data_IF_019888402910
#
_entry.id   IF_019888402910
#
_cell.length_a   1.000
_cell.length_b   1.000
_cell.length_c   1.000
_cell.angle_alpha   90.00
_cell.angle_beta   90.00
_cell.angle_gamma   90.00
#
_symmetry.space_group_name_H-M   'P 1'
#
loop_
_entity.id
_entity.type
_entity.pdbx_description
1 polymer ?
#
# COMPACT_ATOMS: atom_id res chain seq x y z
N UNK A 1 17.14 -29.67 -49.59
CA UNK A 1 17.07 -30.38 -48.49
C UNK A 1 16.37 -31.97 -48.25
N UNK A 2 15.26 -31.12 -48.88
CA UNK A 2 14.11 -32.28 -48.94
C UNK A 2 14.45 -33.66 -49.62
N UNK A 3 15.23 -33.51 -50.64
CA UNK A 3 15.95 -34.77 -51.69
C UNK A 3 17.05 -35.65 -50.48
N UNK A 4 17.65 -35.25 -49.68
CA UNK A 4 18.63 -35.59 -48.67
C UNK A 4 18.03 -36.90 -47.80
N UNK A 5 16.90 -35.99 -47.42
CA UNK A 5 15.86 -36.54 -46.04
C UNK A 5 15.40 -38.59 -46.40
N UNK A 6 14.88 -38.02 -48.20
CA UNK A 6 13.90 -38.99 -48.55
C UNK A 6 14.68 -40.52 -48.95
N UNK A 7 16.47 -39.91 -49.26
CA UNK A 7 16.90 -41.01 -49.71
C UNK A 7 17.54 -42.05 -48.26
N UNK A 8 17.58 -41.69 -46.79
CA UNK A 8 17.84 -42.26 -45.51
C UNK A 8 16.53 -42.77 -45.11
N UNK A 9 15.58 -42.54 -45.40
CA UNK A 9 14.37 -43.27 -45.16
C UNK A 9 14.09 -44.78 -45.75
N UNK A 10 14.71 -44.66 -46.38
CA UNK A 10 14.43 -46.02 -47.98
C UNK A 10 15.37 -47.15 -47.26
N UNK A 11 16.14 -46.78 -46.52
CA UNK A 11 17.68 -48.02 -46.18
C UNK A 11 17.53 -48.47 -44.97
N UNK A 12 16.37 -47.36 -43.95
CA UNK A 12 16.10 -48.23 -42.71
C UNK A 12 14.65 -48.58 -42.22
N UNK A 13 14.16 -48.43 -43.29
CA UNK A 13 12.40 -49.16 -43.24
C UNK A 13 11.77 -48.44 -41.88
N UNK A 14 11.93 -47.34 -41.25
CA UNK A 14 11.07 -47.17 -40.56
C UNK A 14 10.90 -45.33 -40.59
N UNK A 15 9.94 -44.56 -40.57
CA UNK A 15 9.67 -42.91 -40.99
C UNK A 15 10.24 -42.38 -39.73
N UNK A 16 10.83 -41.25 -40.23
CA UNK A 16 11.53 -40.52 -39.50
C UNK A 16 10.56 -40.09 -37.92
N UNK A 17 9.13 -39.91 -37.84
CA UNK A 17 8.49 -39.93 -37.46
C UNK A 17 8.14 -40.95 -36.08
N UNK A 18 8.60 -42.58 -36.40
CA UNK A 18 8.82 -43.46 -36.05
C UNK A 18 9.67 -43.23 -35.38
N UNK A 19 11.09 -42.85 -35.29
CA UNK A 19 11.89 -42.83 -34.46
C UNK A 19 12.22 -42.00 -33.70
N UNK A 20 11.08 -40.87 -33.98
CA UNK A 20 10.57 -39.72 -32.67
C UNK A 20 9.98 -40.15 -31.61
N UNK A 21 8.76 -41.37 -32.21
CA UNK A 21 8.02 -41.81 -31.18
C UNK A 21 8.94 -42.72 -30.37
N UNK A 22 9.45 -43.50 -31.21
CA UNK A 22 10.41 -44.68 -29.91
C UNK A 22 11.25 -44.16 -29.03
N UNK A 23 11.87 -42.88 -29.53
CA UNK A 23 12.77 -41.76 -28.34
C UNK A 23 12.16 -41.50 -27.40
N UNK A 24 11.10 -40.98 -27.63
CA UNK A 24 9.61 -40.22 -26.68
C UNK A 24 9.11 -40.87 -26.20
N UNK A 25 8.76 -42.05 -26.33
CA UNK A 25 8.19 -43.28 -26.01
C UNK A 25 9.08 -44.12 -24.97
N UNK A 26 10.40 -44.12 -25.35
CA UNK A 26 11.40 -44.61 -24.33
C UNK A 26 11.54 -43.74 -23.48
N UNK A 27 11.88 -42.97 -23.57
CA UNK A 27 12.59 -41.71 -22.85
C UNK A 27 11.28 -41.65 -21.36
N UNK A 28 10.06 -41.48 -22.02
CA UNK A 28 8.74 -41.47 -20.85
C UNK A 28 8.90 -42.52 -20.11
N UNK A 29 9.52 -43.57 -20.23
CA UNK A 29 9.36 -45.15 -19.89
C UNK A 29 10.28 -45.17 -18.90
N UNK A 30 11.56 -44.70 -19.26
CA UNK A 30 13.31 -44.72 -18.46
C UNK A 30 12.96 -43.49 -17.46
N UNK A 31 12.03 -42.66 -17.76
CA UNK A 31 11.51 -42.15 -16.14
C UNK A 31 10.91 -42.78 -15.69
N UNK A 32 9.94 -43.79 -15.81
CA UNK A 32 8.82 -44.60 -15.39
C UNK A 32 8.90 -45.32 -14.66
N UNK A 33 9.84 -45.96 -14.73
CA UNK A 33 9.91 -47.70 -14.03
C UNK A 33 10.66 -47.95 -13.18
N UNK A 34 11.50 -47.11 -12.16
CA UNK A 34 12.06 -47.05 -11.55
C UNK A 34 12.03 -45.69 -10.05
N UNK A 35 11.59 -44.72 -10.56
CA UNK A 35 11.04 -43.64 -9.90
C UNK A 35 10.35 -43.02 -9.71
N UNK A 36 9.14 -43.71 -9.98
CA UNK A 36 7.91 -43.91 -9.97
C UNK A 36 6.85 -43.78 -8.72
N UNK A 37 7.27 -44.65 -7.98
CA UNK A 37 6.67 -44.82 -6.40
C UNK A 37 7.29 -43.87 -5.33
N UNK A 38 8.91 -43.53 -5.51
CA UNK A 38 9.28 -42.69 -4.71
C UNK A 38 9.33 -40.93 -4.77
N UNK A 39 8.19 -40.78 -6.00
CA UNK A 39 8.14 -39.32 -7.33
C UNK A 39 6.84 -39.49 -6.21
N UNK A 40 5.93 -40.46 -6.60
CA UNK A 40 4.64 -40.42 -5.61
C UNK A 40 4.30 -40.01 -4.73
N UNK A 41 5.82 -40.49 -3.74
CA UNK A 41 5.77 -40.27 -2.52
C UNK A 41 6.06 -38.99 -2.11
N UNK A 42 6.76 -38.52 -2.54
CA UNK A 42 7.68 -37.17 -2.62
C UNK A 42 6.81 -35.77 -3.10
N UNK A 43 5.92 -36.39 -3.70
CA UNK A 43 5.03 -35.02 -4.27
C UNK A 43 4.33 -34.60 -3.62
N UNK A 44 3.53 -35.19 -3.13
CA UNK A 44 1.83 -34.32 -2.06
C UNK A 44 2.98 -33.97 -1.08
N UNK A 45 4.03 -34.19 -0.46
CA UNK A 45 4.89 -33.69 0.86
C UNK A 45 5.21 -32.32 0.34
N UNK A 46 6.11 -32.47 -1.17
CA UNK A 46 6.56 -31.43 -1.62
C UNK A 46 5.17 -29.98 -1.48
N UNK A 47 3.94 -30.41 -2.73
CA UNK A 47 2.80 -29.86 -2.72
C UNK A 47 2.50 -29.41 -1.28
N UNK A 48 2.50 -30.05 -0.36
CA UNK A 48 1.96 -29.40 0.96
C UNK A 48 2.86 -28.53 1.55
N UNK A 49 4.38 -28.49 1.79
CA UNK A 49 5.33 -27.98 2.22
C UNK A 49 5.04 -26.43 1.55
N UNK A 50 4.59 -26.77 -0.16
CA UNK A 50 4.19 -25.43 -0.52
C UNK A 50 3.37 -24.43 -0.22
N UNK A 51 2.28 -25.74 0.03
CA UNK A 51 0.86 -25.02 0.11
C UNK A 51 0.62 -24.31 1.39
N UNK A 52 1.54 -24.95 2.63
CA UNK A 52 2.00 -24.11 4.08
C UNK A 52 2.88 -23.39 4.08
N UNK A 53 3.65 -22.90 2.72
CA UNK A 53 4.51 -21.64 2.72
C UNK A 53 3.50 -20.67 1.96
N UNK A 54 2.70 -20.90 0.90
CA UNK A 54 1.86 -20.24 0.43
C UNK A 54 0.69 -19.37 1.61
N UNK A 55 0.11 -20.29 2.57
CA UNK A 55 -1.03 -19.82 3.68
C UNK A 55 0.06 -18.97 4.32
N UNK A 56 1.47 -19.48 4.76
CA UNK A 56 1.56 -18.45 5.92
C UNK A 56 1.85 -17.47 5.13
N UNK A 57 2.77 -17.56 4.11
CA UNK A 57 3.09 -16.28 3.22
C UNK A 57 1.68 -15.08 3.40
N UNK A 58 0.33 -15.73 2.85
CA UNK A 58 -0.60 -15.20 2.84
C UNK A 58 -1.13 -14.56 4.13
N UNK A 59 -1.38 -15.34 4.59
CA UNK A 59 -1.40 -14.43 5.98
C UNK A 59 -0.83 -13.59 6.97
N UNK A 60 0.38 -13.94 6.58
CA UNK A 60 2.05 -12.53 6.97
C UNK A 60 0.95 -11.46 6.34
N UNK A 61 1.23 -11.08 5.11
CA UNK A 61 0.71 -10.24 3.91
C UNK A 61 -0.91 -9.57 4.56
N UNK A 62 -1.58 -10.21 4.64
CA UNK A 62 -3.34 -9.93 5.55
C UNK A 62 -3.02 -9.24 6.50
N UNK A 63 -2.18 -10.22 7.61
CA UNK A 63 -2.25 -9.39 9.48
C UNK A 63 -1.11 -7.84 8.88
N UNK A 64 -0.29 -7.86 8.01
CA UNK A 64 0.53 -6.90 7.86
C UNK A 64 -0.46 -5.69 7.32
N UNK A 65 -1.20 -6.25 6.28
CA UNK A 65 -1.86 -5.05 5.88
C UNK A 65 -3.18 -4.75 6.84
N UNK A 66 -4.12 -5.79 7.35
CA UNK A 66 -4.82 -5.23 8.39
C UNK A 66 -4.87 -4.52 10.03
N UNK A 67 -3.36 -4.83 10.23
CA UNK A 67 -2.95 -4.51 11.72
C UNK A 67 -2.83 -2.65 12.04
N UNK A 68 -3.52 -2.21 12.59
CA UNK A 68 -3.30 -0.67 12.13
C UNK A 68 -2.04 -0.13 13.12
N UNK A 69 -1.42 1.06 12.61
CA UNK A 69 -0.60 1.75 13.02
C UNK A 69 -0.92 2.08 14.25
N UNK A 70 -0.14 2.62 15.57
CA UNK A 70 -0.17 3.20 16.65
C UNK A 70 -0.48 4.77 16.08
N UNK A 71 -1.35 5.26 17.35
CA UNK A 71 -1.84 6.23 17.38
C UNK A 71 -1.88 7.35 18.60
N UNK A 72 -1.11 8.03 18.88
CA UNK A 72 -1.11 8.76 20.24
C UNK A 72 -2.03 9.69 20.62
N UNK A 73 -2.29 10.73 21.49
CA UNK A 73 -2.91 10.96 22.35
C UNK A 73 -3.56 12.45 21.12
N UNK A 74 -4.78 12.60 20.90
CA UNK A 74 -5.15 14.08 20.15
C UNK A 74 -5.33 14.90 20.88
N UNK A 75 -4.39 16.18 20.22
CA UNK A 75 -4.50 17.26 20.84
C UNK A 75 -5.84 18.63 20.24
N UNK A 76 -6.43 18.43 21.00
CA UNK A 76 -7.78 19.46 21.63
C UNK A 76 -7.59 20.21 22.59
N UNK A 77 -7.89 21.39 21.97
CA UNK A 77 -8.14 22.31 20.68
C UNK A 77 -6.67 22.30 19.54
N UNK A 78 -7.16 23.21 18.78
CA UNK A 78 -5.82 23.33 18.09
C UNK A 78 -4.65 23.90 18.44
N UNK A 79 -3.31 22.81 18.48
CA UNK A 79 -2.37 23.47 18.85
C UNK A 79 -1.33 24.47 18.73
N UNK A 80 -1.00 25.09 19.80
CA UNK A 80 -0.56 26.38 20.10
C UNK A 80 0.80 26.71 19.77
N UNK A 81 1.40 26.96 18.91
CA UNK A 81 2.45 27.61 18.26
C UNK A 81 3.09 26.50 17.45
N UNK A 82 2.14 26.17 16.39
CA UNK A 82 2.18 25.82 15.32
C UNK A 82 2.48 26.35 14.15
N UNK A 83 2.73 25.97 12.55
CA UNK A 83 3.26 27.01 11.76
C UNK A 83 2.15 26.66 10.70
N UNK A 84 1.55 25.80 10.64
CA UNK A 84 0.15 25.72 10.28
C UNK A 84 -0.56 26.40 10.52
N UNK A 85 -1.47 27.17 9.39
CA UNK A 85 -2.53 28.07 9.51
C UNK A 85 -4.28 27.30 9.65
N UNK A 86 -4.58 27.91 10.81
CA UNK A 86 -5.71 27.00 10.72
C UNK A 86 -6.80 27.92 9.65
N UNK A 87 -7.73 27.75 8.98
CA UNK A 87 -8.74 28.50 8.15
C UNK A 87 -10.32 28.75 9.14
N UNK A 88 -10.40 30.33 9.22
CA UNK A 88 -11.50 30.39 9.65
C UNK A 88 -12.82 30.73 9.13
N UNK A 89 -12.93 30.05 7.60
CA UNK A 89 -13.91 30.02 7.24
C UNK A 89 -14.43 28.80 6.11
N UNK A 90 -13.45 27.91 6.39
CA UNK A 90 -13.91 26.55 5.79
C UNK A 90 -13.21 25.83 6.90
N UNK A 91 -13.66 24.27 7.48
CA UNK A 91 -12.78 23.11 7.93
C UNK A 91 -11.19 23.10 7.63
N UNK A 92 -10.39 22.72 8.75
CA UNK A 92 -9.15 22.66 8.07
C UNK A 92 -8.68 20.99 8.55
N UNK A 93 -8.13 20.36 7.55
CA UNK A 93 -7.46 19.21 7.44
C UNK A 93 -5.91 18.61 7.17
N UNK A 94 -5.61 18.13 8.30
CA UNK A 94 -3.96 18.37 8.62
C UNK A 94 -3.94 16.63 8.90
N UNK A 95 -2.72 16.88 7.77
CA UNK A 95 -2.52 15.09 7.54
C UNK A 95 -1.01 14.81 7.74
N UNK A 96 -0.74 13.78 8.21
CA UNK A 96 0.41 13.84 8.57
C UNK A 96 1.54 11.65 7.46
N UNK A 97 2.16 12.63 6.74
CA UNK A 97 2.45 11.93 5.87
C UNK A 97 4.19 11.67 5.77
N UNK A 98 4.73 10.24 5.57
CA UNK A 98 6.11 9.96 5.23
C UNK A 98 6.05 9.25 4.14
N UNK A 99 6.94 10.52 2.99
CA UNK A 99 7.44 10.19 1.61
C UNK A 99 8.04 9.03 1.32
N UNK A 100 8.38 8.18 1.93
CA UNK A 100 8.56 6.73 1.24
C UNK A 100 7.49 5.56 1.81
N UNK A 101 6.67 6.10 2.28
CA UNK A 101 5.95 4.98 3.02
C UNK A 101 4.53 4.74 1.01
N UNK A 102 4.61 3.46 1.21
CA UNK A 102 3.83 3.36 0.07
C UNK A 102 2.14 3.21 -0.03
N UNK A 103 1.88 3.06 1.32
CA UNK A 103 0.67 3.31 1.97
C UNK A 103 -0.02 4.42 1.63
N UNK A 104 0.33 5.49 2.04
CA UNK A 104 -0.09 6.86 1.94
C UNK A 104 -0.42 7.49 0.57
N UNK A 105 0.39 6.63 -0.15
CA UNK A 105 -0.51 6.49 -2.21
C UNK A 105 -2.06 6.54 -1.76
N UNK A 106 -2.68 5.64 -1.11
CA UNK A 106 -4.41 5.68 -1.29
C UNK A 106 -4.34 7.00 -0.27
N UNK A 107 -3.91 6.85 1.12
CA UNK A 107 -4.15 8.43 2.14
C UNK A 107 -4.63 9.51 0.90
N UNK A 108 -3.49 9.92 0.24
CA UNK A 108 -3.26 11.02 -1.25
C UNK A 108 -4.25 11.29 -1.68
N UNK A 109 -4.72 9.72 -2.43
CA UNK A 109 -6.11 9.99 -3.28
C UNK A 109 -6.99 10.05 -2.73
N UNK A 110 -7.44 9.59 -1.88
CA UNK A 110 -8.82 9.85 -0.70
C UNK A 110 -8.51 11.11 -0.08
N UNK A 111 -7.44 12.07 -0.18
CA UNK A 111 -7.33 13.71 0.05
C UNK A 111 -8.11 14.34 -0.83
N UNK A 112 -7.30 13.67 -2.23
CA UNK A 112 -8.06 14.39 -3.74
C UNK A 112 -9.69 14.32 -3.60
N UNK A 113 -10.11 13.26 -3.64
CA UNK A 113 -11.94 12.85 -4.01
C UNK A 113 -12.47 13.76 -2.32
N UNK A 114 -11.94 14.07 -0.99
CA UNK A 114 -11.97 14.73 -0.26
C UNK A 114 -12.55 16.04 -0.69
N UNK A 115 -11.40 16.70 -1.39
CA UNK A 115 -11.36 18.58 -1.89
C UNK A 115 -12.56 18.12 -2.96
N UNK A 116 -12.86 17.26 -3.68
CA UNK A 116 -13.84 17.38 -4.73
C UNK A 116 -15.34 17.35 -4.64
N UNK A 117 -14.99 16.83 -2.91
CA UNK A 117 -16.53 16.77 -2.61
C UNK A 117 -17.31 17.09 -1.51
N UNK A 118 -16.16 18.47 -0.69
CA UNK A 118 -16.68 18.92 -0.09
C UNK A 118 -15.95 20.37 0.35
N UNK A 119 -15.89 21.30 1.08
CA UNK A 119 -15.25 22.54 1.08
C UNK A 119 -14.33 22.34 2.73
N UNK A 120 -13.15 22.34 2.20
CA UNK A 120 -12.27 21.57 2.95
C UNK A 120 -10.61 22.77 2.62
N UNK A 121 -10.24 23.11 3.52
CA UNK A 121 -8.42 23.25 3.04
C UNK A 121 -7.38 22.23 3.82
N UNK A 122 -6.12 21.68 3.04
CA UNK A 122 -5.65 20.65 3.86
C UNK A 122 -4.69 20.87 3.70
N UNK A 123 -4.14 20.83 5.10
CA UNK A 123 -2.09 20.47 5.41
C UNK A 123 -1.47 19.56 5.30
N UNK A 124 -0.90 19.15 4.33
CA UNK A 124 -0.30 18.07 4.01
C UNK A 124 1.35 18.56 4.94
N UNK A 125 1.76 17.61 6.18
CA UNK A 125 3.21 17.62 7.20
C UNK A 125 3.59 16.63 6.17
N UNK A 126 4.55 16.78 5.73
CA UNK A 126 5.70 16.07 4.69
C UNK A 126 7.16 15.48 6.09
N UNK A 127 6.98 14.16 6.51
CA UNK A 127 8.45 14.06 7.11
C UNK A 127 9.20 14.21 6.07
N UNK A 128 10.45 14.70 6.83
CA UNK A 128 11.61 15.08 6.01
C UNK A 128 12.32 13.60 6.56
N UNK A 129 13.05 13.18 4.92
CA UNK A 129 14.01 11.79 5.76
C UNK A 129 15.59 12.42 6.26
N UNK A 130 15.98 11.86 6.56
CA UNK A 130 17.24 11.87 7.23
C UNK A 130 18.29 12.63 6.04
N UNK A 131 19.63 13.57 6.15
CA UNK A 131 19.76 13.87 5.28
C UNK A 131 21.21 13.56 4.46
N UNK A 132 21.25 12.06 5.74
CA UNK A 132 22.22 11.05 4.79
C UNK A 132 21.80 9.75 4.41
N UNK A 133 20.23 10.01 4.20
CA UNK A 133 19.54 8.70 3.69
C UNK A 133 19.27 9.36 1.65
N UNK A 134 20.08 8.40 0.66
CA UNK A 134 19.61 8.68 -0.20
C UNK A 134 18.01 8.28 -0.74
N UNK A 135 17.29 9.43 -1.53
CA UNK A 135 15.89 9.04 -1.69
C UNK A 135 15.48 7.51 -2.22
N UNK A 136 15.55 6.82 -1.40
CA UNK A 136 14.57 5.50 -2.34
C UNK A 136 13.72 5.75 -3.33
N UNK A 137 14.17 5.39 -4.70
CA UNK A 137 13.48 5.52 -6.15
C UNK A 137 11.70 5.21 -5.54
N UNK A 138 11.41 6.73 -6.30
CA UNK A 138 9.84 7.00 -5.70
C UNK A 138 8.83 5.35 -6.34
N UNK A 139 9.15 4.30 -6.72
CA UNK A 139 9.00 2.89 -7.41
C UNK A 139 8.34 2.25 -5.93
N UNK A 140 8.63 2.93 -4.57
CA UNK A 140 8.02 2.24 -3.46
C UNK A 140 7.28 3.05 -2.07
N UNK A 141 7.52 4.72 -2.69
CA UNK A 141 7.31 5.82 -1.69
C UNK A 141 6.06 6.45 -2.83
N UNK A 142 5.69 7.49 -1.99
CA UNK A 142 4.34 8.32 -2.67
C UNK A 142 4.97 9.85 -2.89
N UNK A 143 6.10 10.08 -3.21
CA UNK A 143 6.52 11.49 -3.01
C UNK A 143 6.09 12.10 -4.65
N UNK A 144 6.01 11.24 -5.48
CA UNK A 144 5.12 11.64 -6.92
C UNK A 144 3.71 12.28 -6.64
N UNK A 145 3.08 11.20 -6.02
CA UNK A 145 2.34 11.59 -5.68
C UNK A 145 1.18 13.01 -4.57
N UNK A 146 2.46 12.86 -3.84
CA UNK A 146 2.58 14.09 -2.84
C UNK A 146 2.83 15.45 -3.12
N UNK A 147 4.21 15.39 -3.97
CA UNK A 147 4.40 16.86 -5.05
C UNK A 147 3.21 17.03 -6.18
N UNK A 148 2.35 16.39 -6.21
CA UNK A 148 1.51 16.48 -7.68
C UNK A 148 0.15 17.10 -6.88
N UNK A 149 -0.37 16.56 -5.50
CA UNK A 149 -1.31 16.93 -4.27
C UNK A 149 -0.89 17.71 -3.94
N UNK A 150 0.70 18.83 -3.93
CA UNK A 150 0.44 20.20 -3.26
C UNK A 150 0.31 20.83 -3.93
N UNK A 151 0.69 20.63 -5.13
CA UNK A 151 -0.02 21.70 -6.60
C UNK A 151 -0.94 22.42 -6.36
N UNK A 152 -2.31 21.59 -5.79
CA UNK A 152 -3.65 21.97 -5.74
C UNK A 152 -3.77 23.35 -4.92
N UNK A 153 -4.43 24.23 -5.25
CA UNK A 153 -4.84 25.42 -4.47
C UNK A 153 -4.95 25.60 -3.32
N UNK A 154 -5.94 24.12 -2.76
CA UNK A 154 -6.46 23.75 -1.58
C UNK A 154 -5.51 23.32 -0.96
N UNK A 155 -4.59 23.06 -0.99
CA UNK A 155 -3.25 22.08 -0.36
C UNK A 155 -2.10 22.55 -0.64
N UNK A 156 -1.44 22.82 1.04
CA UNK A 156 -0.26 23.86 1.72
C UNK A 156 0.43 22.13 1.64
N UNK A 157 1.61 21.94 1.66
CA UNK A 157 2.13 21.45 2.13
C UNK A 157 3.45 21.91 3.20
N UNK A 158 4.35 21.22 4.24
CA UNK A 158 4.93 21.78 4.86
C UNK A 158 6.01 20.51 5.09
N UNK A 159 7.58 20.99 5.41
CA UNK A 159 7.97 19.70 5.42
C UNK A 159 8.16 19.62 7.28
N UNK A 160 7.99 18.57 7.91
CA UNK A 160 8.18 18.78 9.06
C UNK A 160 9.73 18.67 9.52
N UNK A 161 10.49 19.66 10.23
CA UNK A 161 12.05 19.17 10.01
C UNK A 161 12.04 18.85 11.96
N UNK A 162 12.86 18.13 11.97
CA UNK A 162 13.07 17.17 13.38
C UNK A 162 11.61 16.67 14.18
N UNK A 163 10.40 16.14 13.46
CA UNK A 163 9.45 15.99 13.88
C UNK A 163 8.33 17.01 14.65
N UNK A 164 8.97 17.94 14.72
CA UNK A 164 8.50 19.25 15.57
C UNK A 164 6.90 19.06 15.53
N UNK A 165 6.47 19.25 14.31
CA UNK A 165 5.04 19.53 14.31
C UNK A 165 3.80 18.16 14.48
N UNK A 166 5.08 16.83 14.08
CA UNK A 166 4.13 15.70 14.17
C UNK A 166 4.38 15.26 15.62
N UNK A 167 5.14 15.58 16.61
CA UNK A 167 5.07 15.26 17.86
C UNK A 167 4.11 16.25 18.59
N UNK A 168 3.82 17.27 18.27
CA UNK A 168 3.06 18.40 18.38
C UNK A 168 1.24 17.97 18.11
N UNK A 169 1.06 16.94 17.17
CA UNK A 169 -0.15 16.69 17.12
C UNK A 169 -0.41 15.53 17.70
N UNK A 170 1.02 14.65 18.64
CA UNK A 170 0.59 13.17 18.71
C UNK A 170 0.48 12.70 17.59
N UNK A 171 0.89 12.76 16.45
CA UNK A 171 1.10 11.96 14.89
C UNK A 171 2.19 10.94 14.92
N UNK A 172 1.48 9.56 15.02
CA UNK A 172 2.72 8.98 15.59
C UNK A 172 2.33 7.46 14.05
N UNK A 173 1.27 7.33 13.42
CA UNK A 173 1.56 7.02 12.07
C UNK A 173 1.08 7.57 10.56
N UNK A 174 1.94 7.68 9.21
CA UNK A 174 1.69 7.92 8.27
C UNK A 174 0.64 7.70 7.60
N UNK A 175 -0.67 8.58 7.42
CA UNK A 175 -1.83 8.97 7.14
C UNK A 175 -2.78 8.91 8.50
N UNK A 176 -2.44 9.38 8.97
CA UNK A 176 -3.27 9.95 10.28
C UNK A 176 -3.75 11.36 9.98
N UNK A 177 -5.17 11.31 9.92
CA UNK A 177 -5.80 12.44 9.41
C UNK A 177 -6.25 13.23 11.05
N UNK A 178 -6.45 14.73 10.86
CA UNK A 178 -6.92 15.32 11.51
C UNK A 178 -8.25 16.30 11.08
N UNK A 179 -9.43 16.59 11.24
CA UNK A 179 -9.82 17.46 11.11
C UNK A 179 -10.42 18.46 12.34
N UNK A 180 -10.55 19.97 11.52
CA UNK A 180 -10.61 20.71 12.69
C UNK A 180 -11.83 21.65 12.02
N UNK A 181 -12.75 22.25 13.08
CA UNK A 181 -13.87 23.36 13.15
C UNK A 181 -13.01 24.87 12.41
N UNK A 182 -13.48 25.46 12.08
CA UNK A 182 -13.19 26.48 11.49
C UNK A 182 -12.76 27.86 13.16
N UNK A 183 -13.09 27.47 14.16
CA UNK A 183 -12.91 27.23 16.08
C UNK A 183 -11.86 26.97 16.16
N UNK A 184 -11.23 25.52 15.61
CA UNK A 184 -9.90 25.10 16.29
C UNK A 184 -10.49 23.95 16.81
N UNK A 185 -11.79 23.33 17.26
CA UNK A 185 -12.27 22.34 17.69
C UNK A 185 -12.01 21.12 16.81
N UNK A 186 -11.37 19.75 17.30
CA UNK A 186 -11.14 18.61 16.77
C UNK A 186 -12.44 18.05 16.83
N UNK A 187 -12.91 17.83 14.87
CA UNK A 187 -14.21 17.28 14.48
C UNK A 187 -13.88 15.43 14.16
N UNK A 188 -12.70 15.45 13.52
CA UNK A 188 -12.15 13.98 12.93
C UNK A 188 -10.79 13.67 13.53
N UNK A 189 -10.52 11.88 13.87
CA UNK A 189 -8.93 12.18 13.81
C UNK A 189 -9.11 10.94 14.01
N UNK A 190 -8.22 9.96 12.31
CA UNK A 190 -8.02 9.07 12.11
C UNK A 190 -7.06 8.50 10.90
N UNK A 191 -7.61 7.52 10.12
CA UNK A 191 -7.28 7.15 8.90
C UNK A 191 -8.23 6.36 8.12
N UNK A 192 -7.96 7.75 6.82
CA UNK A 192 -9.22 7.49 5.70
C UNK A 192 -8.93 6.33 5.03
N UNK A 193 -8.41 5.50 5.48
CA UNK A 193 -8.19 4.10 4.52
C UNK A 193 -8.94 2.64 5.12
N UNK A 194 -9.59 2.08 4.56
CA UNK A 194 -10.09 0.47 5.11
C UNK A 194 -9.08 -0.24 5.69
N UNK A 195 -7.59 -0.47 4.74
CA UNK A 195 -6.76 -1.01 5.23
C UNK A 195 -5.08 -0.61 4.19
N UNK A 196 -3.89 -1.09 5.09
CA UNK A 196 -3.13 -0.48 3.95
C UNK A 196 -3.07 -0.40 2.64
N UNK A 197 -3.07 0.68 1.82
CA UNK A 197 -2.75 1.14 0.74
C UNK A 197 -4.12 0.74 -0.21
N UNK A 198 -5.16 0.41 0.54
CA UNK A 198 -6.92 0.59 0.25
C UNK A 198 -7.19 1.45 -0.79
N UNK A 199 -7.34 1.41 -1.85
CA UNK A 199 -7.91 2.91 -2.74
C UNK A 199 -9.72 2.55 -2.56
N UNK A 200 -10.64 3.86 -2.97
CA UNK A 200 -11.96 3.46 -3.25
C UNK A 200 -12.64 3.89 -1.86
N UNK A 201 -14.11 3.37 -1.87
CA UNK A 201 -14.79 4.14 -0.37
C UNK A 201 -14.55 3.38 0.66
N UNK A 202 -14.51 4.04 1.47
CA UNK A 202 -14.65 3.36 2.78
C UNK A 202 -14.87 4.63 4.06
N UNK A 203 -15.51 3.61 4.79
CA UNK A 203 -16.41 4.25 6.24
C UNK A 203 -15.48 5.52 6.91
N UNK A 204 -14.15 5.64 6.59
CA UNK A 204 -13.42 6.94 7.12
C UNK A 204 -13.15 8.02 6.30
N UNK A 205 -12.88 7.06 5.19
CA UNK A 205 -13.36 8.66 4.56
C UNK A 205 -14.93 9.28 4.07
N UNK A 206 -15.52 8.32 3.77
CA UNK A 206 -16.98 8.38 4.46
C UNK A 206 -17.43 9.56 5.22
N UNK A 207 -17.39 9.36 6.46
CA UNK A 207 -17.39 10.02 8.03
C UNK A 207 -16.31 11.35 7.89
N UNK A 208 -15.46 11.75 7.14
CA UNK A 208 -14.67 12.89 7.26
C UNK A 208 -15.53 13.78 6.10
N UNK A 209 -16.11 13.12 4.93
CA UNK A 209 -16.95 14.42 3.93
C UNK A 209 -18.13 14.41 4.85
N UNK A 210 -19.07 13.62 5.29
CA UNK A 210 -20.32 13.20 6.14
C UNK A 210 -19.79 14.58 7.31
N UNK A 211 -19.19 14.73 7.88
CA UNK A 211 -18.95 16.01 9.04
C UNK A 211 -18.28 17.03 8.62
N UNK A 212 -17.60 17.59 7.42
CA UNK A 212 -17.64 18.87 7.19
C UNK A 212 -19.10 19.40 6.42
N UNK A 213 -19.95 18.08 5.64
CA UNK A 213 -21.37 18.74 5.31
C UNK A 213 -22.32 18.77 6.71
N UNK A 214 -22.09 17.62 7.56
CA UNK A 214 -22.75 18.14 8.72
C UNK A 214 -22.17 17.69 10.05
N UNK A 215 -21.30 19.28 10.66
CA UNK A 215 -20.73 19.02 11.91
C UNK A 215 -21.15 18.32 12.82
N UNK A 216 -22.46 18.06 13.15
CA UNK A 216 -23.04 18.11 14.46
C UNK A 216 -23.32 16.16 14.08
N UNK A 217 -22.77 15.36 13.16
CA UNK A 217 -22.85 13.78 13.18
C UNK A 217 -21.83 13.30 13.67
N UNK A 218 -22.06 12.18 14.66
CA UNK A 218 -21.52 11.83 15.56
C UNK A 218 -19.76 11.24 14.75
N UNK A 219 -18.89 11.57 15.96
CA UNK A 219 -17.44 10.88 15.15
C UNK A 219 -17.22 9.61 16.19
N UNK A 220 -16.65 8.59 15.40
CA UNK A 220 -16.24 7.64 15.98
C UNK A 220 -14.09 7.66 15.66
N UNK A 221 -13.61 7.30 16.32
CA UNK A 221 -12.36 7.19 15.49
C UNK A 221 -12.01 6.00 14.81
N UNK A 222 -10.69 6.22 13.78
CA UNK A 222 -10.76 5.10 12.67
C UNK A 222 -8.90 4.67 12.87
N UNK A 223 -8.83 3.87 12.63
CA UNK A 223 -8.00 3.21 12.69
C UNK A 223 -6.94 3.29 11.55
N UNK A 224 -5.53 4.22 11.77
CA UNK A 224 -4.74 4.30 11.20
C UNK A 224 -3.60 3.20 10.64
N UNK A 225 -4.02 3.11 9.05
CA UNK A 225 -3.08 2.45 8.26
C UNK A 225 -2.23 2.66 7.44
N UNK A 226 -0.65 2.68 8.14
CA UNK A 226 0.68 3.47 7.74
C UNK A 226 2.22 3.10 8.16
N UNK A 227 3.03 3.28 7.93
CA UNK A 227 4.24 3.24 8.76
C UNK A 227 4.32 4.16 9.68
N UNK A 228 5.00 3.61 10.44
CA UNK A 228 5.28 5.10 11.88
C UNK A 228 6.18 6.01 11.48
N UNK A 229 5.83 7.11 12.15
CA UNK A 229 6.18 8.44 11.75
C UNK A 229 7.21 8.86 12.82
N UNK A 230 8.52 8.11 12.68
CA UNK A 230 8.94 8.18 13.78
C UNK A 230 10.70 8.18 12.82
N UNK A 231 11.90 8.88 12.90
CA UNK A 231 13.16 9.10 12.92
C UNK A 231 13.54 7.89 13.63
N UNK A 232 13.86 6.64 13.13
CA UNK A 232 14.96 5.46 12.65
C UNK A 232 16.09 5.59 11.93
#
# INVERSE_FOLDING_TARGET
MEANIRRVESLIGLSFGDYMMVILRNGIDCLSEKGSKRRQAILPWVAAVWMIGVFAGFTAIWTHASTPGETGSATDPWPKGTPLVLDTQVPTMVVFIHPECPCARATLAHLASIIDRASVVVSIVSMTPPVDREPKSDLAGCRQQLETLATHPLVTRIDDIEDSITNRFGASTSGDCFLYSTNGNLMFRGGVTASRGHLGDNAGLQLVVDRINDPFKPYESFPVFGCPLTTQ
#
